data_IF_129522675109
#
_entry.id   IF_129522675109
#
_cell.length_a   1.000
_cell.length_b   1.000
_cell.length_c   1.000
_cell.angle_alpha   90.00
_cell.angle_beta   90.00
_cell.angle_gamma   90.00
#
_symmetry.space_group_name_H-M   'P 1'
#
loop_
_entity.id
_entity.type
_entity.pdbx_description
1 polymer ?
#
# COMPACT_ATOMS: atom_id res chain seq x y z
N UNK A 1 -1.78 5.17 28.78
CA UNK A 1 -2.13 3.77 27.52
C UNK A 1 -1.26 3.85 26.08
N UNK A 2 -2.25 4.81 25.60
CA UNK A 2 -1.67 4.38 24.19
C UNK A 2 -0.28 5.50 23.85
N UNK A 3 -0.48 7.08 24.38
CA UNK A 3 1.37 7.53 24.46
C UNK A 3 2.40 6.31 24.94
N UNK A 4 2.45 5.45 25.76
CA UNK A 4 3.25 4.45 26.07
C UNK A 4 3.01 3.57 25.31
N UNK A 5 1.91 3.09 24.60
CA UNK A 5 1.73 2.20 23.30
C UNK A 5 2.81 2.34 22.03
N UNK A 6 2.55 3.89 22.01
CA UNK A 6 3.34 4.56 20.67
C UNK A 6 4.49 4.58 20.84
N UNK A 7 4.94 5.13 22.30
CA UNK A 7 6.81 5.29 22.46
C UNK A 7 7.37 3.86 22.92
N UNK A 8 6.19 3.01 22.77
CA UNK A 8 7.33 1.51 22.84
C UNK A 8 7.93 1.01 21.53
N UNK A 9 6.50 0.89 20.93
CA UNK A 9 6.66 0.68 19.46
C UNK A 9 7.60 1.50 18.76
N UNK A 10 7.36 2.41 18.76
CA UNK A 10 8.22 3.64 18.11
C UNK A 10 10.01 3.03 18.43
N UNK A 11 9.82 3.04 19.86
CA UNK A 11 11.47 2.13 20.05
C UNK A 11 11.49 1.14 19.56
N UNK A 12 10.67 0.37 19.87
CA UNK A 12 11.49 -1.27 19.16
C UNK A 12 11.30 -1.21 17.91
N UNK A 13 10.53 -0.44 16.82
CA UNK A 13 10.84 -0.23 15.81
C UNK A 13 12.20 0.76 15.49
N UNK A 14 12.99 2.14 16.00
CA UNK A 14 13.96 2.06 16.02
C UNK A 14 15.17 0.78 16.43
N UNK A 15 15.07 0.61 17.67
CA UNK A 15 15.94 -0.64 17.57
C UNK A 15 16.28 -1.55 16.38
N UNK A 16 14.85 -2.11 16.21
CA UNK A 16 15.27 -3.15 15.07
C UNK A 16 15.47 -2.69 13.88
N UNK A 17 15.35 -1.34 13.29
CA UNK A 17 16.07 -0.57 12.22
C UNK A 17 17.43 -0.54 12.38
N UNK A 18 18.15 0.18 13.43
CA UNK A 18 19.16 0.00 13.56
C UNK A 18 20.13 -1.26 13.58
N UNK A 19 19.41 -2.16 14.11
CA UNK A 19 20.10 -3.75 13.81
C UNK A 19 19.88 -4.49 12.81
N UNK A 20 19.13 -4.02 12.01
CA UNK A 20 18.89 -4.53 10.37
C UNK A 20 20.30 -3.37 10.04
N UNK A 21 20.42 -2.09 10.14
CA UNK A 21 21.22 -1.39 9.47
C UNK A 21 22.58 -1.77 10.21
N UNK A 22 23.11 -2.30 10.89
CA UNK A 22 24.30 -2.54 11.64
C UNK A 22 24.68 -4.19 11.05
N UNK A 23 23.65 -4.69 10.74
CA UNK A 23 23.94 -6.52 10.11
C UNK A 23 24.58 -6.32 8.72
N UNK A 24 23.93 -5.02 8.00
CA UNK A 24 24.16 -4.56 6.60
C UNK A 24 25.39 -4.48 6.33
N UNK A 25 26.45 -5.52 6.49
CA UNK A 25 27.86 -5.24 6.00
C UNK A 25 27.55 -5.29 4.49
N UNK A 26 28.35 -4.24 3.48
CA UNK A 26 28.04 -3.68 2.11
C UNK A 26 29.24 -4.87 1.54
N UNK A 27 30.50 -5.67 2.06
CA UNK A 27 31.31 -6.46 1.20
C UNK A 27 30.31 -7.75 1.74
N UNK A 28 29.29 -8.17 3.11
CA UNK A 28 29.05 -9.29 2.73
C UNK A 28 27.74 -9.98 1.80
N UNK A 29 27.27 -9.09 1.83
CA UNK A 29 26.21 -8.55 0.59
C UNK A 29 26.20 -8.53 -0.54
N UNK A 30 26.97 -7.94 -1.16
CA UNK A 30 28.35 -8.80 -2.27
C UNK A 30 28.17 -9.23 -2.55
N UNK A 31 29.24 -10.30 -2.01
CA UNK A 31 30.19 -11.37 -1.82
C UNK A 31 28.88 -12.76 -2.12
N UNK A 32 27.91 -12.66 -1.27
CA UNK A 32 26.64 -13.36 -0.75
C UNK A 32 25.62 -13.37 -2.42
N UNK A 33 25.85 -12.30 -3.02
CA UNK A 33 24.49 -11.81 -4.09
C UNK A 33 25.43 -12.81 -5.31
N UNK A 34 26.69 -12.49 -5.17
CA UNK A 34 27.66 -12.85 -6.29
C UNK A 34 27.76 -14.43 -6.37
N UNK A 35 27.61 -15.13 -4.92
CA UNK A 35 27.74 -16.19 -5.06
C UNK A 35 26.17 -16.94 -5.38
N UNK A 36 24.99 -16.39 -4.96
CA UNK A 36 23.51 -16.56 -5.47
C UNK A 36 23.17 -16.28 -7.55
N UNK A 37 24.19 -15.21 -7.98
CA UNK A 37 24.09 -14.94 -9.15
C UNK A 37 24.78 -16.31 -9.60
N UNK A 38 26.09 -17.00 -8.91
CA UNK A 38 26.83 -18.13 -9.83
C UNK A 38 25.79 -19.17 -9.57
N UNK A 39 25.02 -19.69 -8.24
CA UNK A 39 24.37 -20.50 -7.78
C UNK A 39 23.41 -20.82 -8.84
N UNK A 40 22.39 -19.63 -9.10
CA UNK A 40 21.29 -19.35 -9.73
C UNK A 40 21.58 -19.72 -11.33
N UNK A 41 22.58 -19.67 -11.53
CA UNK A 41 22.76 -19.42 -13.13
C UNK A 41 23.26 -20.77 -13.53
N UNK A 42 23.80 -21.43 -12.37
CA UNK A 42 24.09 -23.24 -12.54
C UNK A 42 22.93 -23.83 -12.12
N UNK A 43 21.58 -23.25 -11.62
CA UNK A 43 20.68 -24.10 -11.47
C UNK A 43 19.40 -23.71 -12.68
N UNK A 44 20.01 -22.75 -13.92
CA UNK A 44 19.08 -22.62 -14.81
C UNK A 44 19.42 -23.79 -16.06
N UNK A 45 17.92 -24.05 -16.44
CA UNK A 45 18.01 -24.58 -17.70
C UNK A 45 18.96 -24.18 -18.67
N UNK A 46 19.78 -25.26 -19.36
CA UNK A 46 20.88 -24.56 -20.32
C UNK A 46 19.97 -23.47 -21.48
N UNK A 47 19.07 -23.35 -21.96
CA UNK A 47 18.67 -22.49 -22.88
C UNK A 47 18.58 -20.98 -22.16
N UNK A 48 18.29 -20.59 -21.16
CA UNK A 48 18.60 -19.57 -20.37
C UNK A 48 20.13 -19.46 -20.05
N UNK A 49 20.82 -19.90 -20.00
CA UNK A 49 22.03 -19.69 -19.33
C UNK A 49 22.85 -19.18 -20.86
N UNK A 50 22.52 -19.28 -22.19
CA UNK A 50 22.81 -19.34 -23.41
C UNK A 50 22.26 -17.69 -23.40
N UNK A 51 21.33 -16.62 -22.84
CA UNK A 51 20.58 -15.87 -22.48
C UNK A 51 21.16 -14.56 -22.19
N UNK A 52 22.48 -14.93 -21.45
CA UNK A 52 23.09 -13.63 -20.55
C UNK A 52 24.04 -13.01 -21.04
N UNK A 53 23.47 -11.59 -20.62
CA UNK A 53 24.09 -10.10 -21.52
C UNK A 53 25.73 -10.64 -20.71
N UNK A 54 26.76 -10.17 -21.57
CA UNK A 54 28.42 -10.43 -21.21
C UNK A 54 29.01 -9.78 -20.08
N UNK A 55 29.74 -10.11 -19.17
CA UNK A 55 30.10 -10.39 -18.02
C UNK A 55 30.85 -9.06 -17.46
N UNK A 56 30.51 -7.86 -18.04
CA UNK A 56 31.03 -6.48 -17.28
C UNK A 56 30.03 -5.98 -16.86
N UNK A 57 28.53 -5.89 -16.67
CA UNK A 57 27.49 -5.03 -16.41
C UNK A 57 26.75 -5.43 -14.91
N UNK A 58 26.81 -6.89 -15.36
CA UNK A 58 25.69 -7.32 -14.04
C UNK A 58 26.37 -7.30 -12.45
N UNK A 59 27.55 -7.10 -12.37
CA UNK A 59 27.90 -6.71 -11.01
C UNK A 59 27.87 -5.15 -10.31
N UNK A 60 28.19 -4.13 -11.53
CA UNK A 60 28.15 -2.76 -11.23
C UNK A 60 26.29 -2.92 -10.98
N UNK A 61 25.79 -3.52 -12.08
CA UNK A 61 23.88 -2.95 -11.93
C UNK A 61 23.20 -3.63 -10.55
N UNK A 62 23.99 -4.77 -10.15
CA UNK A 62 23.48 -5.44 -8.59
C UNK A 62 24.31 -4.50 -7.99
N UNK A 63 25.56 -3.87 -7.27
CA UNK A 63 26.24 -3.21 -6.22
C UNK A 63 24.79 -1.89 -6.40
N UNK A 64 24.55 -1.35 -7.60
CA UNK A 64 23.16 -0.52 -7.82
C UNK A 64 21.95 -0.25 -7.15
N UNK A 65 21.35 -1.58 -7.14
CA UNK A 65 20.24 -2.20 -6.42
C UNK A 65 20.62 -2.26 -5.26
N UNK A 66 21.65 -3.05 -4.95
CA UNK A 66 21.99 -3.13 -3.29
C UNK A 66 21.98 -2.01 -2.52
N UNK A 67 23.07 -0.96 -2.91
CA UNK A 67 22.90 1.01 -3.00
C UNK A 67 21.39 1.79 -3.05
N UNK A 68 20.42 1.38 -3.64
CA UNK A 68 19.28 1.81 -4.03
C UNK A 68 18.13 1.39 -3.31
N UNK A 69 18.26 0.01 -2.63
CA UNK A 69 17.83 -0.77 -1.60
C UNK A 69 18.15 -0.72 -0.37
N UNK A 70 19.60 -0.14 0.22
CA UNK A 70 19.62 -0.29 1.17
C UNK A 70 19.43 1.71 1.44
N UNK A 71 19.73 2.36 0.52
CA UNK A 71 19.26 3.75 0.85
C UNK A 71 17.49 3.84 0.84
N UNK A 72 16.66 3.18 0.23
CA UNK A 72 15.08 3.02 0.39
C UNK A 72 15.06 2.77 1.97
N UNK A 73 15.80 1.55 2.22
CA UNK A 73 14.94 1.42 3.77
C UNK A 73 16.16 2.15 4.88
N UNK A 74 16.83 2.83 5.02
CA UNK A 74 17.37 4.13 5.47
C UNK A 74 16.42 5.44 5.29
N UNK A 75 15.72 5.59 4.35
CA UNK A 75 14.94 6.82 3.99
C UNK A 75 13.49 5.85 4.88
N UNK A 76 13.04 5.02 4.66
CA UNK A 76 11.72 4.33 5.12
C UNK A 76 12.24 4.49 6.88
N UNK A 77 13.35 4.40 7.55
CA UNK A 77 13.54 4.94 9.06
C UNK A 77 13.20 6.37 9.15
N UNK A 78 13.60 7.09 8.66
CA UNK A 78 13.51 8.31 8.75
C UNK A 78 12.34 9.34 8.12
N UNK A 79 11.74 8.22 7.30
CA UNK A 79 10.18 8.82 6.77
C UNK A 79 9.16 8.26 8.42
N UNK A 80 9.32 7.58 8.92
CA UNK A 80 8.81 7.35 10.37
C UNK A 80 8.41 8.34 11.11
N UNK A 81 9.30 8.99 11.45
CA UNK A 81 8.90 9.91 12.37
C UNK A 81 8.09 11.28 12.08
N UNK A 82 8.52 11.63 10.27
CA UNK A 82 7.48 12.58 9.36
C UNK A 82 6.20 11.84 9.60
N UNK A 83 6.45 10.41 9.46
CA UNK A 83 4.64 9.77 9.61
C UNK A 83 3.83 10.36 10.52
N UNK A 84 4.85 10.08 11.52
CA UNK A 84 3.71 10.36 13.08
C UNK A 84 3.51 12.31 13.02
N UNK A 85 4.28 13.09 12.98
CA UNK A 85 3.88 14.29 12.85
C UNK A 85 2.99 14.88 11.79
N UNK A 86 3.08 14.01 10.62
CA UNK A 86 1.94 14.35 9.70
C UNK A 86 0.55 13.26 10.44
N UNK A 87 0.21 12.34 10.87
CA UNK A 87 -0.74 11.85 11.52
C UNK A 87 -0.83 12.53 12.59
N UNK A 88 -0.19 13.20 13.44
CA UNK A 88 -0.79 13.61 14.83
C UNK A 88 -1.45 14.87 13.77
N UNK A 89 -0.60 16.04 13.23
CA UNK A 89 -1.11 17.10 12.24
C UNK A 89 -2.57 16.42 12.07
N UNK A 90 -2.96 15.75 10.94
CA UNK A 90 -4.05 15.47 10.53
C UNK A 90 -5.12 14.90 11.78
N UNK A 91 -4.65 14.15 12.97
CA UNK A 91 -5.59 14.17 13.98
C UNK A 91 -6.09 15.48 14.30
N UNK A 92 -5.24 16.73 14.43
CA UNK A 92 -5.34 17.37 15.38
C UNK A 92 -6.66 18.37 14.23
N UNK A 93 -6.11 18.60 12.92
CA UNK A 93 -7.32 19.08 12.28
C UNK A 93 -8.86 18.48 11.91
N UNK A 94 -8.54 16.45 12.12
CA UNK A 94 -9.90 16.30 11.83
C UNK A 94 -10.65 16.37 12.70
N UNK A 95 -9.92 17.06 14.18
CA UNK A 95 -10.70 17.14 15.73
C UNK A 95 -11.65 18.69 15.26
N UNK A 96 -10.77 19.96 14.84
CA UNK A 96 -10.92 20.83 14.60
C UNK A 96 -12.08 21.07 13.12
N UNK A 97 -12.13 20.24 12.51
CA UNK A 97 -13.04 20.28 11.60
C UNK A 97 -14.81 19.51 11.87
N UNK A 98 -14.24 18.44 12.67
CA UNK A 98 -15.38 17.51 13.40
C UNK A 98 -16.23 19.21 14.29
N UNK A 99 -15.74 19.44 14.85
CA UNK A 99 -16.11 20.58 15.88
C UNK A 99 -16.86 21.77 15.07
N UNK A 100 -16.31 22.16 14.37
CA UNK A 100 -16.89 23.43 13.05
C UNK A 100 -17.55 22.45 11.61
N UNK A 101 -18.07 21.57 12.30
CA UNK A 101 -19.03 20.81 10.91
C UNK A 101 -20.13 20.83 10.67
N UNK A 102 -20.90 21.52 11.86
CA UNK A 102 -22.30 21.96 11.75
C UNK A 102 -22.28 23.51 11.12
N UNK A 103 -21.27 24.12 11.71
CA UNK A 103 -21.12 25.52 10.81
C UNK A 103 -20.77 25.26 9.38
N UNK A 104 -20.12 24.95 8.97
CA UNK A 104 -19.56 24.72 7.79
C UNK A 104 -20.61 23.96 6.77
N UNK A 105 -21.00 22.98 7.04
CA UNK A 105 -22.75 22.79 6.66
C UNK A 105 -24.04 23.83 6.53
N UNK A 106 -24.12 24.75 7.50
CA UNK A 106 -24.44 25.25 7.73
C UNK A 106 -24.60 26.59 6.42
N UNK A 107 -23.58 27.24 6.59
CA UNK A 107 -23.04 27.62 5.64
C UNK A 107 -23.32 27.26 4.16
N UNK A 108 -22.97 26.05 3.83
CA UNK A 108 -23.50 25.61 2.65
C UNK A 108 -24.72 25.35 2.13
N UNK A 109 -25.66 25.21 2.72
CA UNK A 109 -26.84 25.11 2.71
C UNK A 109 -27.71 27.01 2.44
N UNK A 110 -26.81 27.83 3.63
CA UNK A 110 -27.10 28.69 3.00
C UNK A 110 -26.85 29.45 1.57
N UNK A 111 -26.19 28.86 1.13
CA UNK A 111 -25.43 29.46 0.00
C UNK A 111 -26.33 29.11 -1.25
N UNK A 112 -27.53 27.64 -1.02
CA UNK A 112 -28.46 27.39 -2.23
C UNK A 112 -29.21 28.37 -2.32
N UNK A 113 -29.48 28.99 -3.47
CA UNK A 113 -30.86 29.66 -3.71
C UNK A 113 -32.17 29.05 -3.55
N UNK A 114 -33.38 29.60 -3.14
CA UNK A 114 -34.35 29.21 -2.92
C UNK A 114 -35.36 28.42 -4.09
N UNK A 115 -35.00 28.94 -5.04
CA UNK A 115 -35.64 28.22 -6.18
C UNK A 115 -34.85 26.29 -6.72
N UNK A 116 -33.78 26.23 -5.90
CA UNK A 116 -32.95 25.03 -6.30
C UNK A 116 -32.82 24.34 -4.68
N UNK A 117 -33.52 24.57 -3.45
CA UNK A 117 -33.35 24.59 -2.22
C UNK A 117 -33.26 22.88 -2.05
N UNK A 118 -34.64 22.12 -2.83
CA UNK A 118 -33.93 20.70 -2.71
C UNK A 118 -33.60 19.95 -2.90
N UNK A 119 -33.16 20.63 -4.51
CA UNK A 119 -32.13 19.79 -5.33
C UNK A 119 -30.79 19.76 -4.82
N UNK A 120 -30.47 20.96 -4.46
CA UNK A 120 -28.94 21.50 -3.07
C UNK A 120 -29.09 20.54 -2.06
N UNK A 121 -30.09 20.61 -1.15
CA UNK A 121 -30.13 20.00 -0.14
C UNK A 121 -29.70 18.25 -0.42
N UNK A 122 -30.32 17.58 -1.30
CA UNK A 122 -30.40 16.86 -1.79
C UNK A 122 -28.86 15.72 -2.54
N UNK A 123 -28.02 17.08 -3.15
CA UNK A 123 -26.47 16.76 -3.93
C UNK A 123 -25.97 16.86 -2.37
N UNK A 124 -26.54 17.57 -1.38
CA UNK A 124 -24.57 17.80 -0.23
C UNK A 124 -25.29 16.12 0.34
N UNK A 125 -26.46 15.87 0.51
CA UNK A 125 -26.81 14.49 0.73
C UNK A 125 -25.85 13.22 0.01
N UNK A 126 -26.62 13.57 -0.69
CA UNK A 126 -25.83 12.83 -1.69
C UNK A 126 -24.24 12.54 -2.15
N UNK A 127 -23.23 13.73 -2.14
CA UNK A 127 -22.12 13.75 -1.95
C UNK A 127 -21.62 13.41 -0.34
N UNK A 128 -22.54 13.63 0.64
CA UNK A 128 -21.76 13.19 2.29
C UNK A 128 -21.83 11.45 2.15
N UNK A 129 -22.88 11.00 1.96
CA UNK A 129 -23.29 9.50 1.54
C UNK A 129 -22.65 8.84 1.02
N UNK A 130 -21.77 9.39 -0.39
CA UNK A 130 -21.19 8.74 -1.58
C UNK A 130 -19.19 8.50 -0.64
N UNK A 131 -19.19 10.08 -0.28
CA UNK A 131 -17.84 9.91 0.23
C UNK A 131 -17.80 9.32 1.64
N UNK A 132 -18.46 9.51 2.53
CA UNK A 132 -18.44 8.54 3.55
C UNK A 132 -18.63 7.12 3.78
N UNK A 133 -19.43 6.05 2.67
CA UNK A 133 -19.66 5.17 2.44
C UNK A 133 -17.83 4.62 1.62
N UNK A 134 -17.43 5.22 0.72
CA UNK A 134 -16.36 5.27 0.18
C UNK A 134 -15.47 5.00 1.12
N UNK A 135 -15.15 6.36 1.98
CA UNK A 135 -14.09 6.28 2.80
C UNK A 135 -13.94 5.10 4.35
N UNK A 136 -15.08 4.93 5.07
CA UNK A 136 -15.31 3.47 5.27
C UNK A 136 -15.01 2.02 4.61
N UNK A 137 -15.92 1.96 3.28
CA UNK A 137 -15.19 1.12 3.21
C UNK A 137 -13.38 0.62 2.88
N UNK A 138 -12.91 2.02 2.60
CA UNK A 138 -11.62 1.56 2.02
C UNK A 138 -10.46 1.77 3.00
N UNK A 139 -11.25 2.15 4.06
CA UNK A 139 -10.49 2.10 5.90
C UNK A 139 -11.01 0.38 6.03
N UNK A 140 -11.74 -0.40 5.87
CA UNK A 140 -11.91 -1.32 5.84
C UNK A 140 -11.28 -2.43 5.34
N UNK A 141 -10.98 -2.02 3.76
CA UNK A 141 -10.42 -3.30 3.03
C UNK A 141 -8.82 -2.54 2.88
N UNK A 142 -8.33 -1.85 3.77
CA UNK A 142 -7.09 -1.44 4.09
C UNK A 142 -6.80 -2.15 5.41
N UNK A 143 -7.72 -2.50 6.47
CA UNK A 143 -7.33 -3.34 7.69
C UNK A 143 -7.36 -4.66 7.37
N UNK A 144 -8.69 -5.10 6.18
CA UNK A 144 -8.23 -6.63 6.17
C UNK A 144 -7.03 -7.12 5.01
N UNK A 145 -6.36 -6.01 3.86
CA UNK A 145 -5.14 -6.17 3.53
C UNK A 145 -4.15 -5.97 4.88
N UNK A 146 -3.96 -5.38 5.72
CA UNK A 146 -3.27 -5.45 6.66
C UNK A 146 -3.01 -6.62 7.43
N UNK A 147 -4.50 -7.33 7.73
CA UNK A 147 -4.75 -8.54 8.42
C UNK A 147 -4.15 -9.59 7.89
N UNK A 148 -4.69 -9.39 6.46
CA UNK A 148 -4.28 -10.83 5.83
C UNK A 148 -2.94 -10.84 5.06
N UNK A 149 -1.69 -9.71 5.02
CA UNK A 149 -0.89 -9.95 4.84
C UNK A 149 -0.14 -9.86 6.37
N UNK A 150 -0.21 -9.74 7.17
CA UNK A 150 0.47 -10.35 8.60
C UNK A 150 -0.36 -11.83 8.89
N UNK A 151 -0.97 -12.39 8.50
CA UNK A 151 -1.72 -13.88 8.87
C UNK A 151 -0.80 -14.43 7.83
N UNK A 152 -0.63 -14.54 6.73
CA UNK A 152 0.19 -14.64 5.22
C UNK A 152 2.09 -14.70 5.60
N UNK A 153 2.06 -14.00 6.06
CA UNK A 153 3.28 -13.96 6.50
C UNK A 153 3.69 -14.68 7.89
N UNK A 154 2.84 -14.62 8.61
CA UNK A 154 2.75 -15.63 9.98
C UNK A 154 2.35 -16.97 9.36
N UNK A 155 2.06 -17.03 8.53
CA UNK A 155 1.93 -18.54 8.26
C UNK A 155 3.04 -18.65 7.77
N UNK A 156 3.87 -18.54 6.61
CA UNK A 156 5.38 -18.65 5.67
C UNK A 156 6.62 -18.45 6.72
N UNK A 157 6.36 -17.87 8.02
CA UNK A 157 7.23 -17.83 9.07
C UNK A 157 7.29 -19.45 10.00
N UNK A 158 6.13 -19.40 9.98
CA UNK A 158 5.92 -20.39 10.51
C UNK A 158 6.40 -22.30 9.80
N UNK A 159 6.72 -22.11 8.34
CA UNK A 159 7.09 -22.60 8.02
C UNK A 159 8.97 -22.74 7.40
N UNK A 160 8.97 -21.53 8.16
CA UNK A 160 10.34 -21.16 8.51
C UNK A 160 10.99 -20.08 7.51
N UNK A 161 10.33 -18.73 6.88
CA UNK A 161 11.04 -18.10 6.35
C UNK A 161 11.56 -17.05 7.08
N UNK A 162 11.46 -17.24 8.36
CA UNK A 162 12.37 -16.41 9.30
C UNK A 162 12.17 -14.93 9.33
N UNK A 163 11.14 -14.60 8.60
CA UNK A 163 10.62 -13.03 8.77
C UNK A 163 10.34 -12.49 10.07
N UNK A 164 11.53 -10.89 9.81
CA UNK A 164 10.98 -10.47 11.20
C UNK A 164 9.97 -8.95 10.98
N UNK A 165 9.63 -8.48 11.55
CA UNK A 165 8.88 -7.37 11.71
C UNK A 165 7.48 -7.14 11.03
N UNK A 166 6.67 -8.54 10.91
CA UNK A 166 5.82 -9.05 9.82
C UNK A 166 4.52 -8.13 10.08
N UNK A 167 4.11 -7.70 11.65
CA UNK A 167 3.44 -6.99 11.56
C UNK A 167 3.28 -5.47 11.05
N UNK A 168 4.35 -5.08 11.36
CA UNK A 168 4.92 -3.49 10.15
C UNK A 168 4.61 -3.60 8.78
N UNK A 169 5.33 -4.49 8.23
CA UNK A 169 5.31 -5.33 6.76
C UNK A 169 3.29 -5.05 6.51
N UNK A 170 2.94 -5.70 7.41
CA UNK A 170 1.59 -5.71 7.08
C UNK A 170 0.47 -4.48 7.60
N UNK A 171 0.73 -3.74 8.46
CA UNK A 171 0.71 -2.05 8.46
C UNK A 171 0.75 -1.54 7.52
N UNK A 172 1.79 -1.63 7.14
CA UNK A 172 2.77 -1.04 5.88
C UNK A 172 1.43 -1.10 4.25
N UNK A 173 1.09 -2.32 4.18
CA UNK A 173 0.44 -2.80 3.49
C UNK A 173 -1.07 -2.61 3.20
N UNK A 174 -1.33 -2.18 4.68
CA UNK A 174 -2.94 -1.68 4.99
C UNK A 174 -2.67 -0.75 5.02
N UNK A 175 -1.94 0.18 5.39
CA UNK A 175 -1.76 1.94 5.14
C UNK A 175 -1.93 1.95 3.48
N UNK A 176 -0.89 1.48 3.14
CA UNK A 176 -0.42 1.55 1.20
C UNK A 176 -1.67 1.52 0.37
N UNK A 177 -2.60 0.37 0.85
CA UNK A 177 -4.27 -0.08 0.24
C UNK A 177 -4.99 1.06 0.79
N UNK A 178 -4.94 2.45 1.25
CA UNK A 178 -5.62 3.43 0.89
C UNK A 178 -6.05 3.89 -0.17
N UNK A 179 -4.55 4.13 -0.91
CA UNK A 179 -4.82 3.68 -2.19
C UNK A 179 -4.82 2.45 -3.15
N UNK A 180 -5.95 2.74 -3.80
CA UNK A 180 -6.63 1.35 -3.94
C UNK A 180 -5.54 0.12 -5.08
N UNK A 181 -5.49 -1.01 -4.99
CA UNK A 181 -4.50 -1.89 -5.41
C UNK A 181 -2.94 -1.46 -5.38
N UNK A 182 -2.76 -0.73 -4.28
CA UNK A 182 -1.27 -0.64 -4.46
C UNK A 182 -0.87 -1.01 -3.10
N UNK A 183 -1.51 -1.86 -2.17
CA UNK A 183 -1.36 -1.89 -0.49
C UNK A 183 -0.20 -3.29 -1.05
N UNK A 184 -0.61 -4.60 -1.40
CA UNK A 184 0.27 -5.58 -0.57
C UNK A 184 1.25 -5.18 -2.15
N UNK A 185 1.94 -4.75 -3.24
CA UNK A 185 2.84 -4.40 -3.82
C UNK A 185 3.84 -3.31 -2.94
N UNK A 186 3.05 -2.60 -1.92
CA UNK A 186 3.73 -1.53 -1.21
C UNK A 186 4.70 -2.99 -0.02
N UNK A 187 3.78 -3.76 0.39
CA UNK A 187 4.15 -4.27 1.55
C UNK A 187 4.91 -5.71 1.05
N UNK A 188 4.75 -6.14 -0.08
CA UNK A 188 5.86 -7.50 -0.41
C UNK A 188 6.92 -6.76 -0.79
N UNK A 189 7.33 -5.45 -1.20
CA UNK A 189 9.35 -5.00 -0.92
C UNK A 189 9.99 -4.97 -0.06
N UNK A 190 9.69 -4.74 1.16
CA UNK A 190 9.92 -5.09 2.85
C UNK A 190 10.34 -6.36 3.17
N UNK A 191 9.09 -7.28 2.77
CA UNK A 191 9.11 -8.46 3.06
C UNK A 191 9.99 -9.52 1.91
N UNK A 192 9.96 -9.13 0.78
CA UNK A 192 11.06 -10.15 -0.08
C UNK A 192 12.62 -9.51 0.51
N UNK A 193 12.82 -8.24 1.12
CA UNK A 193 13.94 -7.99 1.22
C UNK A 193 14.30 -8.60 2.80
N UNK A 194 13.50 -8.37 3.63
CA UNK A 194 13.79 -9.00 4.51
C UNK A 194 14.16 -10.57 4.54
N UNK A 195 12.83 -11.32 4.67
CA UNK A 195 13.37 -12.58 4.25
C UNK A 195 14.90 -13.26 3.51
N UNK A 196 15.19 -12.24 2.63
CA UNK A 196 16.36 -12.25 1.71
C UNK A 196 17.50 -11.95 2.75
N UNK A 197 17.33 -11.21 3.67
CA UNK A 197 18.67 -10.81 5.22
C UNK A 197 18.97 -11.51 5.75
N UNK A 198 17.25 -12.03 6.62
CA UNK A 198 17.46 -12.71 7.20
C UNK A 198 17.94 -14.69 6.89
N UNK A 199 17.23 -14.67 5.83
CA UNK A 199 18.28 -15.82 5.31
C UNK A 199 19.36 -16.07 4.85
N UNK A 200 20.45 -15.03 4.49
CA UNK A 200 21.24 -14.96 3.99
C UNK A 200 22.76 -16.50 5.22
N UNK A 201 23.56 -17.08 4.50
CA UNK A 201 24.01 -18.30 5.00
C UNK A 201 23.21 -19.22 5.40
N UNK A 202 22.18 -19.25 5.04
CA UNK A 202 21.21 -20.27 5.29
C UNK A 202 21.13 -21.26 4.44
N UNK A 203 21.70 -22.48 4.30
CA UNK A 203 21.72 -23.53 3.25
C UNK A 203 20.55 -24.06 2.97
N UNK A 204 19.21 -24.26 4.01
CA UNK A 204 18.21 -25.17 4.28
C UNK A 204 17.05 -23.70 3.63
N UNK A 205 17.55 -22.99 3.84
CA UNK A 205 16.59 -21.37 3.11
C UNK A 205 16.83 -21.47 1.73
N UNK A 206 17.98 -21.47 1.07
CA UNK A 206 18.67 -21.24 -0.14
C UNK A 206 18.12 -22.87 -1.21
N UNK A 207 17.98 -23.87 -0.43
CA UNK A 207 17.50 -24.95 -0.92
C UNK A 207 15.94 -24.98 -0.64
N UNK A 208 15.33 -24.37 -0.65
CA UNK A 208 13.75 -24.64 -0.19
C UNK A 208 13.42 -24.28 -1.38
N UNK A 209 12.17 -25.05 -1.91
CA UNK A 209 11.34 -25.25 -2.79
C UNK A 209 9.98 -25.39 -2.43
N UNK A 210 8.78 -24.17 -3.43
CA UNK A 210 7.79 -24.06 -3.19
C UNK A 210 7.07 -25.41 -3.82
N UNK A 211 6.17 -26.25 -3.25
CA UNK A 211 5.67 -27.51 -3.36
C UNK A 211 6.58 -28.52 -3.38
N UNK A 212 7.93 -28.33 -3.44
CA UNK A 212 8.95 -29.42 -3.28
C UNK A 212 9.24 -29.69 -4.99
N UNK A 213 8.59 -28.50 -5.54
CA UNK A 213 9.09 -28.80 -7.25
C UNK A 213 9.96 -27.31 -7.97
N UNK A 214 9.20 -26.35 -7.49
CA UNK A 214 9.46 -24.93 -7.78
C UNK A 214 10.88 -24.57 -6.65
N UNK A 215 12.23 -24.12 -6.91
CA UNK A 215 13.22 -23.44 -6.71
C UNK A 215 12.48 -21.87 -6.22
N UNK A 216 12.31 -22.08 -4.45
CA UNK A 216 12.44 -20.57 -4.12
C UNK A 216 13.26 -19.97 -3.05
N UNK A 217 14.30 -20.03 -3.62
CA UNK A 217 15.24 -19.57 -2.69
C UNK A 217 14.95 -18.21 -1.61
N UNK A 218 15.29 -18.82 -0.23
CA UNK A 218 14.78 -17.70 0.99
C UNK A 218 13.04 -17.11 0.86
N UNK A 219 12.61 -18.41 0.52
CA UNK A 219 11.25 -18.30 0.36
C UNK A 219 10.70 -16.57 -0.45
N UNK A 220 11.36 -16.01 -1.87
CA UNK A 220 11.40 -15.19 -2.26
C UNK A 220 9.76 -15.56 -3.10
N UNK A 221 9.97 -16.63 -3.94
CA UNK A 221 8.46 -16.86 -4.34
C UNK A 221 7.78 -16.74 -3.80
N UNK A 222 7.48 -17.59 -2.64
CA UNK A 222 6.84 -17.92 -1.90
C UNK A 222 5.71 -16.39 -1.14
N UNK A 223 6.91 -15.63 -0.87
CA UNK A 223 6.22 -14.41 -0.34
C UNK A 223 5.76 -13.20 -1.78
N UNK A 224 6.11 -13.67 -2.72
CA UNK A 224 5.17 -12.82 -4.29
C UNK A 224 4.22 -13.43 -4.12
N UNK A 225 3.66 -14.69 -4.06
CA UNK A 225 2.53 -15.71 -4.47
C UNK A 225 1.36 -15.46 -2.96
N UNK A 226 2.28 -14.87 -2.08
CA UNK A 226 1.08 -14.86 -0.84
C UNK A 226 0.84 -13.14 -1.34
N UNK A 227 1.47 -12.42 -1.20
CA UNK A 227 1.19 -10.96 -1.70
C UNK A 227 0.14 -11.13 -3.09
N UNK A 228 0.18 -11.85 -4.27
CA UNK A 228 -0.49 -11.46 -5.53
C UNK A 228 -1.88 -12.33 -5.01
N UNK A 229 -1.55 -13.39 -3.81
CA UNK A 229 -3.11 -14.18 -3.48
C UNK A 229 -4.20 -13.15 -2.51
N UNK A 230 -3.22 -12.23 -1.86
CA UNK A 230 -3.97 -10.99 -0.76
C UNK A 230 -4.37 -10.10 -2.19
N UNK A 231 -3.60 -10.06 -2.93
CA UNK A 231 -4.01 -8.89 -4.09
C UNK A 231 -5.20 -9.24 -5.09
N UNK A 232 -5.63 -10.54 -5.06
CA UNK A 232 -6.83 -11.64 -5.91
C UNK A 232 -7.62 -11.05 -4.87
N UNK A 233 -7.76 -11.77 -3.94
CA UNK A 233 -8.53 -12.16 -2.61
C UNK A 233 -9.21 -9.91 -2.30
N UNK A 234 -8.43 -9.22 -2.22
CA UNK A 234 -8.51 -7.59 -2.33
C UNK A 234 -9.57 -7.33 -3.50
N UNK A 235 -9.05 -7.68 -4.65
CA UNK A 235 -9.46 -7.00 -5.68
C UNK A 235 -10.77 -7.70 -6.24
N UNK A 236 -10.80 -9.31 -5.69
CA UNK A 236 -12.52 -9.52 -6.52
C UNK A 236 -13.14 -9.99 -5.25
N UNK A 237 -12.92 -9.93 -3.79
CA UNK A 237 -14.04 -10.16 -3.12
C UNK A 237 -13.91 -8.84 -1.75
N UNK A 238 -13.02 -8.50 -1.27
CA UNK A 238 -12.85 -7.30 -0.38
C UNK A 238 -13.49 -5.82 -1.08
N UNK A 239 -12.67 -4.96 -2.14
CA UNK A 239 -13.37 -4.40 -2.59
C UNK A 239 -14.20 -4.31 -3.33
N UNK A 240 -15.01 -5.23 -3.71
CA UNK A 240 -16.41 -5.09 -4.55
C UNK A 240 -17.52 -5.22 -3.36
N UNK A 241 -17.05 -6.11 -2.11
CA UNK A 241 -18.11 -6.00 -0.88
C UNK A 241 -18.02 -4.38 -0.38
N UNK A 242 -16.91 -3.79 -0.14
CA UNK A 242 -16.91 -3.17 0.89
C UNK A 242 -16.98 -1.57 0.29
N UNK A 243 -16.45 -1.18 -0.80
CA UNK A 243 -16.56 -0.16 -1.61
C UNK A 243 -16.79 -0.22 -2.72
N UNK A 244 -17.23 -0.99 -3.76
CA UNK A 244 -17.79 -1.58 -4.73
C UNK A 244 -19.41 -0.32 -5.13
N UNK A 245 -20.25 -0.30 -4.16
CA UNK A 245 -21.50 0.10 -4.41
C UNK A 245 -21.12 1.68 -3.79
N UNK A 246 -20.34 2.12 -3.51
CA UNK A 246 -20.18 3.12 -2.47
C UNK A 246 -20.02 4.33 -3.51
N UNK A 247 -19.25 4.45 -4.84
CA UNK A 247 -18.77 5.16 -5.63
C UNK A 247 -19.66 4.89 -7.06
N UNK A 248 -20.13 3.63 -7.52
CA UNK A 248 -20.46 3.43 -8.77
C UNK A 248 -19.68 4.01 -9.58
N UNK A 249 -18.37 3.81 -9.58
CA UNK A 249 -17.18 4.49 -10.68
C UNK A 249 -17.31 3.10 -11.35
N UNK A 250 -16.73 3.19 -12.61
CA UNK A 250 -16.11 2.27 -13.95
C UNK A 250 -14.35 1.85 -13.66
N UNK A 251 -13.93 1.12 -13.32
CA UNK A 251 -12.86 0.62 -12.77
C UNK A 251 -11.76 1.30 -14.08
N UNK A 252 -12.11 2.08 -15.09
CA UNK A 252 -11.24 2.59 -16.05
C UNK A 252 -10.89 4.50 -15.21
N UNK A 253 -12.10 4.50 -14.78
CA UNK A 253 -12.31 5.67 -14.48
C UNK A 253 -11.67 6.20 -13.19
N UNK A 254 -11.52 5.00 -12.54
CA UNK A 254 -10.98 5.10 -10.92
C UNK A 254 -9.70 4.69 -11.23
N UNK A 255 -8.57 3.91 -11.90
CA UNK A 255 -7.21 4.19 -12.83
C UNK A 255 -7.04 5.52 -13.17
N UNK A 256 -7.58 6.26 -14.28
CA UNK A 256 -7.53 7.10 -14.86
C UNK A 256 -7.60 8.08 -13.51
N UNK A 257 -8.44 8.21 -12.97
CA UNK A 257 -8.49 9.17 -11.36
C UNK A 257 -7.28 9.13 -11.02
N UNK A 258 -6.72 8.12 -10.54
CA UNK A 258 -5.69 7.82 -10.00
C UNK A 258 -4.16 8.46 -10.50
N UNK A 259 -4.08 8.20 -11.84
CA UNK A 259 -3.05 8.67 -12.27
C UNK A 259 -2.90 10.32 -12.65
N UNK A 260 -4.51 10.43 -12.83
CA UNK A 260 -4.47 12.34 -12.56
C UNK A 260 -4.03 12.73 -11.20
N UNK A 261 -4.53 12.30 -10.34
CA UNK A 261 -4.22 12.86 -8.72
C UNK A 261 -3.00 12.53 -8.57
N UNK A 262 -2.04 11.39 -8.64
CA UNK A 262 -0.58 11.43 -9.13
C UNK A 262 0.14 11.56 -9.43
N UNK A 263 -0.18 12.80 -10.53
CA UNK A 263 0.86 13.61 -11.10
C UNK A 263 0.21 14.40 -10.31
N UNK A 264 -0.78 15.47 -10.06
CA UNK A 264 -0.89 16.56 -9.22
C UNK A 264 -0.40 16.59 -8.15
N UNK A 265 -0.34 15.96 -7.34
CA UNK A 265 -0.46 15.79 -5.64
C UNK A 265 0.64 14.79 -5.53
N UNK A 266 0.76 13.55 -6.06
CA UNK A 266 1.74 12.82 -5.96
C UNK A 266 0.83 11.53 -4.88
N UNK A 267 0.93 10.75 -3.92
CA UNK A 267 0.17 10.08 -3.26
C UNK A 267 -0.90 10.69 -2.94
N UNK A 268 -0.75 12.06 -2.26
CA UNK A 268 -2.06 12.36 -1.41
C UNK A 268 -3.08 12.65 -2.59
N UNK A 269 -2.45 12.86 -3.97
CA UNK A 269 -3.08 13.27 -5.09
C UNK A 269 -4.20 11.69 -4.94
N UNK A 270 -3.44 10.95 -5.02
CA UNK A 270 -4.25 9.57 -5.16
C UNK A 270 -5.25 8.90 -4.38
N UNK A 271 -4.73 8.95 -3.16
CA UNK A 271 -6.22 9.02 -1.95
C UNK A 271 -7.07 10.02 -2.09
N UNK A 272 -6.97 10.97 -2.65
CA UNK A 272 -7.95 11.69 -2.98
C UNK A 272 -9.26 11.94 -3.99
N UNK A 273 -8.15 11.25 -5.53
CA UNK A 273 -8.61 10.76 -6.56
C UNK A 273 -9.88 10.21 -6.86
N UNK A 274 -10.10 9.61 -5.75
CA UNK A 274 -11.69 8.05 -6.28
C UNK A 274 -12.38 9.07 -5.30
N UNK A 275 -12.56 9.75 -4.09
CA UNK A 275 -13.30 10.48 -3.79
C UNK A 275 -13.97 11.70 -4.38
N UNK A 276 -13.11 12.66 -4.88
CA UNK A 276 -13.18 13.40 -5.77
C UNK A 276 -13.79 13.06 -7.03
N UNK A 277 -13.82 11.93 -7.61
CA UNK A 277 -14.18 11.64 -9.19
C UNK A 277 -15.91 11.21 -8.70
N UNK A 278 -15.78 10.84 -7.23
CA UNK A 278 -17.53 10.22 -7.16
C UNK A 278 -17.91 11.56 -6.68
N UNK A 279 -17.69 12.71 -6.19
CA UNK A 279 -18.35 13.89 -5.73
C UNK A 279 -18.94 14.65 -7.02
N UNK A 280 -17.68 14.32 -8.11
CA UNK A 280 -17.44 14.91 -9.76
C UNK A 280 -18.99 14.29 -10.05
N UNK A 281 -19.16 12.77 -10.74
CA UNK A 281 -20.01 11.90 -10.64
C UNK A 281 -21.35 12.09 -9.95
N UNK A 282 -21.56 12.70 -8.69
CA UNK A 282 -23.05 12.55 -8.04
C UNK A 282 -23.31 14.32 -8.47
N UNK A 283 -22.33 15.52 -9.01
CA UNK A 283 -22.73 16.50 -9.48
C UNK A 283 -23.14 17.01 -10.92
N UNK A 284 -22.55 16.08 -12.10
CA UNK A 284 -23.22 15.64 -13.00
C UNK A 284 -24.30 14.85 -13.44
N UNK A 285 -24.53 13.96 -12.46
CA UNK A 285 -25.49 13.43 -12.76
C UNK A 285 -26.82 14.17 -11.95
N UNK A 286 -26.79 15.01 -10.59
CA UNK A 286 -27.78 16.12 -10.63
C UNK A 286 -27.85 17.27 -11.22
N UNK A 287 -26.83 17.46 -11.87
CA UNK A 287 -27.18 18.63 -13.50
C UNK A 287 -27.92 18.11 -14.29
N UNK A 288 -27.35 16.92 -14.51
CA UNK A 288 -28.18 16.23 -15.57
C UNK A 288 -29.76 15.91 -15.49
N UNK A 289 -29.73 15.26 -14.15
CA UNK A 289 -31.62 15.36 -13.78
C UNK A 289 -32.22 16.89 -13.77
N UNK A 290 -31.63 17.80 -13.19
CA UNK A 290 -32.14 19.03 -13.04
C UNK A 290 -32.87 19.40 -14.63
N UNK A 291 -31.66 19.23 -15.47
CA UNK A 291 -31.96 19.84 -17.16
C UNK A 291 -32.63 18.85 -17.52
N UNK A 292 -32.94 17.74 -17.52
CA UNK A 292 -34.00 17.14 -18.07
C UNK A 292 -35.09 17.23 -17.63
N UNK A 293 -35.55 17.43 -16.70
CA UNK A 293 -36.82 17.77 -15.50
C UNK A 293 -37.02 19.56 -15.51
N UNK A 294 -35.96 20.33 -16.05
CA UNK A 294 -36.82 21.83 -15.84
C UNK A 294 -37.89 22.20 -15.83
N UNK A 295 -39.24 21.61 -16.52
CA UNK A 295 -40.41 21.83 -16.23
C UNK A 295 -40.93 22.08 -14.93
N UNK A 296 -39.96 21.10 -14.09
CA UNK A 296 -40.95 20.69 -12.67
C UNK A 296 -40.39 21.26 -11.40
N UNK A 297 -39.25 22.58 -11.94
CA UNK A 297 -38.82 23.16 -10.92
C UNK A 297 -39.55 24.56 -11.78
#
# INVERSE_FOLDING_TARGET
AIGTFIGSFISQMSKQAMEFSSRVDKDTLTQEFKTLGEKFTSSMPEFLQNMQPSDGDTAGKLSEIINSVVGYLASMAGAIGNFFFIAAMVFIFTIILLAEYHGFRKSLVNAIPNKYFEVGIKLIYNVEKSVSSYLRGQFLSAASVAAMSVAGLLLLNFFGANLTLIVFIGIIAGLANLIPLIGPFVGMIPAVLIAFMNNIGNEAAMAHTLFGAIPSPFYLLDIVLMFLIVQQIEGNLITPALVGKSVGLHPIIVMISLLIGGTILGPLGMLFAVPATGVMKVILTEIAFVRKNAHLL
#
